data_IF_037686983223
#
_entry.id   IF_037686983223
#
_cell.length_a   1.000
_cell.length_b   1.000
_cell.length_c   1.000
_cell.angle_alpha   90.00
_cell.angle_beta   90.00
_cell.angle_gamma   90.00
#
_symmetry.space_group_name_H-M   'P 1'
#
loop_
_entity.id
_entity.type
_entity.pdbx_description
1 polymer ?
#
# COMPACT_ATOMS: atom_id res chain seq x y z
N UNK A 1 -16.36 -1.73 -1.85
CA UNK A 1 -15.41 -1.15 -0.93
C UNK A 1 -13.66 -1.25 -0.72
N UNK A 2 -12.79 -1.27 -0.65
CA UNK A 2 -11.51 -1.12 0.15
C UNK A 2 -11.09 -0.78 0.54
N UNK A 3 -10.30 -1.12 1.67
CA UNK A 3 -9.51 -0.09 3.01
C UNK A 3 -8.47 -1.34 3.49
N UNK A 4 -7.53 -0.70 3.36
CA UNK A 4 -6.18 -1.31 4.20
C UNK A 4 -5.93 -0.33 5.40
N UNK A 5 -5.19 -0.30 6.31
CA UNK A 5 -4.64 0.22 7.61
C UNK A 5 -3.24 -0.85 7.38
N UNK A 6 -1.90 -0.27 7.41
CA UNK A 6 -0.63 -0.65 7.61
C UNK A 6 0.10 -0.04 8.11
N UNK A 7 1.25 -0.83 9.11
CA UNK A 7 2.19 -0.15 9.86
C UNK A 7 3.77 -0.90 8.64
N UNK A 8 4.26 0.31 8.32
CA UNK A 8 5.87 -0.03 7.38
C UNK A 8 7.27 0.20 7.63
N UNK A 9 8.14 -0.47 7.59
CA UNK A 9 9.15 -0.03 8.35
C UNK A 9 10.12 -0.30 6.76
N UNK A 10 11.16 0.57 6.79
CA UNK A 10 12.36 0.10 5.58
C UNK A 10 13.79 0.78 6.48
N UNK A 11 14.75 0.07 5.87
CA UNK A 11 16.50 0.47 6.90
C UNK A 11 16.69 1.73 6.03
N UNK A 12 16.23 2.36 4.95
CA UNK A 12 16.55 3.32 4.27
C UNK A 12 16.34 4.89 4.12
N UNK A 13 17.11 5.66 4.14
CA UNK A 13 16.66 7.34 4.02
C UNK A 13 16.07 8.19 3.08
N UNK A 14 15.78 8.99 3.23
CA UNK A 14 15.34 9.92 1.92
C UNK A 14 15.00 9.36 0.67
N UNK A 15 14.03 8.15 1.37
CA UNK A 15 13.04 7.42 0.24
C UNK A 15 12.00 7.75 -0.20
N UNK A 16 11.24 7.83 -1.17
CA UNK A 16 9.54 8.00 -1.27
C UNK A 16 9.15 6.44 -1.89
N UNK A 17 8.46 6.48 -0.52
CA UNK A 17 7.49 4.65 -0.82
C UNK A 17 6.33 5.01 -0.95
N UNK A 18 5.29 4.45 -1.80
CA UNK A 18 4.36 4.52 -2.16
C UNK A 18 3.55 3.19 -1.59
N UNK A 19 2.15 2.77 -1.53
CA UNK A 19 1.29 2.15 -0.89
C UNK A 19 0.41 2.71 -2.05
N UNK A 20 -0.67 1.58 -2.29
CA UNK A 20 -1.35 1.52 -3.84
C UNK A 20 -2.47 0.08 -3.41
N UNK A 21 -3.69 0.25 -3.95
CA UNK A 21 -4.18 -0.95 -4.27
C UNK A 21 -4.15 -1.44 -5.47
N UNK A 22 -3.88 -2.61 -5.65
CA UNK A 22 -4.20 -3.77 -6.93
C UNK A 22 -4.95 -4.42 -6.80
N UNK A 23 -5.36 -4.31 -8.38
CA UNK A 23 -6.70 -5.69 -9.09
C UNK A 23 -6.23 -6.32 -9.83
N UNK A 24 -6.03 -7.93 -9.19
CA UNK A 24 -5.76 -9.12 -10.34
C UNK A 24 -3.93 -8.57 -10.95
N UNK A 25 -3.19 -7.59 -9.74
CA UNK A 25 -1.72 -7.63 -10.48
C UNK A 25 -2.10 -6.14 -11.06
N UNK A 26 -2.35 -5.48 -11.06
CA UNK A 26 -2.60 -3.97 -12.01
C UNK A 26 -3.07 -3.37 -10.73
N UNK A 27 -2.00 -1.75 -10.58
CA UNK A 27 -1.93 -0.96 -9.77
C UNK A 27 -3.25 0.30 -9.90
N UNK A 28 -4.07 0.51 -9.19
CA UNK A 28 -5.10 1.36 -9.02
C UNK A 28 -4.61 2.69 -8.37
N UNK A 29 -3.49 3.65 -9.95
CA UNK A 29 -2.63 4.52 -9.26
C UNK A 29 -3.54 5.85 -8.68
N UNK A 30 -4.63 5.61 -9.10
CA UNK A 30 -5.88 6.87 -7.74
C UNK A 30 -6.25 6.29 -6.51
N UNK A 31 -5.55 5.53 -6.06
CA UNK A 31 -5.32 4.83 -4.52
C UNK A 31 -4.01 4.88 -3.70
N UNK A 32 -3.08 5.26 -4.86
CA UNK A 32 -2.07 6.17 -3.90
C UNK A 32 -1.22 6.83 -3.10
N UNK A 33 -0.86 6.13 -1.81
CA UNK A 33 -0.87 7.28 -1.01
C UNK A 33 0.76 7.02 -0.26
N UNK A 34 1.47 8.11 -0.75
CA UNK A 34 3.27 8.04 -0.55
C UNK A 34 3.56 8.57 0.66
N UNK A 35 4.73 8.05 1.42
CA UNK A 35 5.80 8.90 2.39
C UNK A 35 6.77 9.32 1.93
N UNK A 36 7.17 10.54 2.09
CA UNK A 36 9.24 10.37 2.28
C UNK A 36 9.16 10.31 3.62
N UNK A 37 10.41 8.79 3.46
CA UNK A 37 11.10 8.38 4.69
C UNK A 37 12.19 9.41 5.03
N UNK A 38 12.20 9.54 5.65
CA UNK A 38 13.59 10.59 6.31
C UNK A 38 14.82 9.61 6.98
N UNK A 39 14.16 8.41 7.83
CA UNK A 39 15.16 8.25 8.62
C UNK A 39 14.74 6.61 8.30
N UNK A 40 16.21 5.85 8.68
CA UNK A 40 16.08 4.20 8.08
C UNK A 40 15.87 3.21 9.60
N UNK A 41 15.52 4.04 10.20
CA UNK A 41 14.63 3.39 11.31
C UNK A 41 13.31 3.66 11.71
N UNK A 42 12.69 4.45 10.58
CA UNK A 42 11.57 5.03 10.82
C UNK A 42 10.15 3.50 10.50
N UNK A 43 9.24 3.65 11.70
CA UNK A 43 8.08 2.51 11.51
C UNK A 43 6.61 3.41 11.70
N UNK A 44 6.54 3.52 9.95
CA UNK A 44 5.13 4.53 9.76
C UNK A 44 4.16 3.82 9.16
N UNK A 45 2.42 4.81 10.17
CA UNK A 45 1.20 3.90 9.82
C UNK A 45 0.49 4.69 8.45
N UNK A 46 0.01 4.23 7.55
CA UNK A 46 -0.70 4.69 6.67
C UNK A 46 -2.36 4.06 6.25
N UNK A 47 -2.66 4.56 5.63
CA UNK A 47 -4.34 3.86 5.49
C UNK A 47 -4.45 4.34 3.45
N UNK A 48 -4.60 3.22 2.71
CA UNK A 48 -5.40 3.48 1.45
C UNK A 48 -6.95 2.73 1.54
N UNK A 49 -7.40 3.72 0.64
CA UNK A 49 -8.93 3.48 0.19
C UNK A 49 -9.35 3.30 -1.36
N UNK A 50 -10.58 2.34 -1.21
CA UNK A 50 -10.73 2.46 -3.09
C UNK A 50 -12.15 1.90 -3.32
N UNK A 51 -12.82 1.88 -3.82
CA UNK A 51 -14.03 1.50 -4.39
C UNK A 51 -13.62 0.84 -6.15
N UNK A 52 -13.48 -0.37 -6.29
CA UNK A 52 -13.48 -1.49 -6.88
C UNK A 52 -14.86 -2.71 -7.64
N UNK A 53 -14.80 -2.80 -8.26
CA UNK A 53 -15.77 -3.92 -9.30
C UNK A 53 -15.19 -5.04 -9.75
N UNK A 54 -15.19 -5.88 -8.57
CA UNK A 54 -14.28 -7.22 -8.48
C UNK A 54 -15.48 -7.99 -9.49
N UNK A 55 -14.99 -8.47 -10.73
CA UNK A 55 -15.42 -9.64 -11.33
C UNK A 55 -15.21 -11.22 -10.43
N UNK A 56 -16.22 -12.49 -10.50
CA UNK A 56 -15.88 -13.64 -9.98
C UNK A 56 -14.20 -14.06 -10.44
N UNK A 57 -13.72 -14.00 -8.76
CA UNK A 57 -11.92 -14.93 -9.00
C UNK A 57 -11.37 -13.58 -9.36
N UNK A 58 -11.29 -12.75 -9.44
CA UNK A 58 -10.61 -10.96 -9.25
C UNK A 58 -9.98 -11.23 -7.72
N UNK A 59 -8.82 -10.40 -7.55
CA UNK A 59 -8.67 -9.76 -5.89
C UNK A 59 -8.24 -8.63 -5.97
N UNK A 60 -7.98 -8.30 -5.04
CA UNK A 60 -7.04 -7.03 -4.32
C UNK A 60 -5.87 -6.89 -3.42
N UNK A 61 -4.97 -6.39 -3.66
CA UNK A 61 -3.55 -6.71 -2.80
C UNK A 61 -3.25 -4.95 -2.69
N UNK A 62 -2.36 -5.19 -1.36
CA UNK A 62 -2.07 -3.90 -1.56
C UNK A 62 -0.14 -4.68 -1.89
N UNK A 63 -0.29 -2.84 -2.57
CA UNK A 63 1.09 -2.85 -3.35
C UNK A 63 1.99 -2.04 -2.73
N UNK A 64 3.34 -2.19 -2.90
CA UNK A 64 4.18 -1.73 -1.94
C UNK A 64 5.33 -0.92 -3.49
N UNK A 65 5.40 0.58 -3.17
CA UNK A 65 6.53 0.85 -4.50
C UNK A 65 7.69 1.44 -3.39
N UNK A 66 8.93 1.48 -4.08
CA UNK A 66 9.65 2.21 -3.47
C UNK A 66 10.65 2.95 -4.81
N UNK A 67 10.12 4.30 -4.98
CA UNK A 67 9.81 4.63 -6.38
C UNK A 67 11.45 5.66 -6.61
N UNK A 68 12.27 5.65 -5.41
CA UNK A 68 13.85 6.63 -5.42
C UNK A 68 15.21 5.55 -4.52
N UNK A 69 14.51 4.22 -4.42
CA UNK A 69 15.64 3.24 -3.52
C UNK A 69 15.24 1.92 -3.99
N UNK A 70 16.62 0.90 -3.75
CA UNK A 70 16.29 -0.61 -3.83
C UNK A 70 15.58 -1.16 -2.76
N UNK A 71 16.45 -0.40 -1.26
CA UNK A 71 15.65 -0.18 -0.15
C UNK A 71 14.63 -1.17 0.20
N UNK A 72 14.42 -2.92 0.47
CA UNK A 72 13.44 -2.99 1.03
C UNK A 72 11.91 -2.71 2.34
N UNK A 73 11.11 -2.64 1.60
CA UNK A 73 9.84 -2.09 2.64
C UNK A 73 9.09 -3.09 3.03
N UNK A 74 9.05 -3.41 4.33
CA UNK A 74 8.54 -4.49 4.95
C UNK A 74 7.63 -3.48 6.11
N UNK A 75 5.89 -4.33 5.16
CA UNK A 75 4.92 -4.14 5.71
C UNK A 75 5.13 -5.31 7.54
N UNK A 76 4.94 -4.35 8.80
CA UNK A 76 4.77 -4.65 9.83
C UNK A 76 3.50 -5.59 10.47
N UNK A 77 2.57 -4.56 10.24
CA UNK A 77 1.13 -4.92 10.43
C UNK A 77 0.29 -4.21 9.43
N UNK A 78 -0.63 -5.09 8.82
CA UNK A 78 -1.55 -5.20 7.72
C UNK A 78 -3.09 -5.90 7.70
N UNK A 79 -4.09 -4.99 7.68
CA UNK A 79 -5.18 -4.88 8.04
C UNK A 79 -5.71 -4.54 6.23
N UNK A 80 -6.16 -5.67 5.95
CA UNK A 80 -7.12 -5.30 4.77
C UNK A 80 -8.50 -6.02 4.96
N UNK A 81 -9.46 -4.77 4.57
CA UNK A 81 -10.89 -5.06 4.42
C UNK A 81 -11.59 -4.60 3.04
N UNK A 82 -12.40 -5.88 3.20
CA UNK A 82 -13.27 -5.68 1.78
C UNK A 82 -14.65 -6.17 2.14
N UNK A 83 -15.86 -4.90 1.49
CA UNK A 83 -17.20 -4.79 1.82
C UNK A 83 -17.82 -4.88 0.43
N UNK A 84 -18.64 -5.58 0.27
CA UNK A 84 -19.77 -5.02 -0.96
C UNK A 84 -20.33 -4.46 -0.73
N UNK A 85 -20.71 -3.41 -1.31
CA UNK A 85 -21.67 -2.24 -1.70
C UNK A 85 -22.59 -2.79 -2.52
N UNK A 86 -23.74 -2.95 -1.54
CA UNK A 86 -24.99 -3.21 -2.05
C UNK A 86 -25.83 -2.36 -2.52
#
# INVERSE_FOLDING_TARGET
GVSCTFSAKTSGTNQLVGFVIAEGGVTADKTVVQRLVGTGTDEGAGAVHGLFDLATGEYVELWVTNNTSSNTVTIQHGNLTVVAIT
#
